data_IF_795320921896
#
_entry.id   IF_795320921896
#
_cell.length_a   1.000
_cell.length_b   1.000
_cell.length_c   1.000
_cell.angle_alpha   90.00
_cell.angle_beta   90.00
_cell.angle_gamma   90.00
#
_symmetry.space_group_name_H-M   'P 1'
#
loop_
_entity.id
_entity.type
_entity.pdbx_description
1 polymer ?
#
# COMPACT_ATOMS: atom_id res chain seq x y z
N UNK A 1 -1.82 25.55 -3.94
CA UNK A 1 -1.51 23.98 -3.41
C UNK A 1 -0.36 23.11 -3.19
N UNK A 2 -0.12 22.67 -1.86
CA UNK A 2 0.88 21.93 -1.85
C UNK A 2 0.68 20.37 -1.52
N UNK A 3 2.42 19.69 -1.51
CA UNK A 3 1.93 18.13 -1.27
C UNK A 3 2.64 18.20 -0.70
N UNK A 4 1.99 17.22 1.03
CA UNK A 4 2.97 16.48 2.10
C UNK A 4 3.06 14.63 1.92
N UNK A 5 4.00 14.61 2.11
CA UNK A 5 4.16 12.86 2.15
C UNK A 5 4.54 12.58 3.27
N UNK A 6 4.03 11.07 3.99
CA UNK A 6 4.42 10.39 4.78
C UNK A 6 4.71 9.28 4.51
N UNK A 7 5.74 9.19 4.54
CA UNK A 7 7.04 7.54 4.39
C UNK A 7 6.48 6.83 5.67
N UNK A 8 6.23 5.61 5.53
CA UNK A 8 6.38 4.30 6.22
C UNK A 8 6.91 3.39 5.80
N UNK A 9 6.69 1.71 6.29
CA UNK A 9 6.98 0.56 6.20
C UNK A 9 6.29 -0.75 6.55
N UNK A 10 6.57 -1.73 5.89
CA UNK A 10 5.89 -2.62 6.23
C UNK A 10 6.67 -3.82 5.83
N UNK A 11 6.95 -5.43 6.50
CA UNK A 11 7.50 -6.25 6.41
C UNK A 11 6.57 -7.60 6.11
N UNK A 12 6.23 -8.13 4.54
CA UNK A 12 5.00 -8.74 4.66
C UNK A 12 5.33 -10.40 3.54
N UNK A 13 5.21 -11.03 3.50
CA UNK A 13 5.37 -12.14 2.36
C UNK A 13 3.95 -12.26 1.79
N UNK A 14 4.18 -12.90 0.71
CA UNK A 14 3.45 -12.88 -0.98
C UNK A 14 3.91 -13.85 -1.45
N UNK A 15 2.80 -14.65 -2.79
CA UNK A 15 2.89 -15.68 -3.51
C UNK A 15 2.55 -14.61 -4.94
N UNK A 16 2.65 -14.37 -6.09
CA UNK A 16 2.05 -14.34 -7.55
C UNK A 16 1.36 -16.04 -7.41
N UNK A 17 0.31 -15.83 -7.52
CA UNK A 17 -0.51 -16.94 -7.97
C UNK A 17 -1.53 -17.25 -8.55
N UNK A 18 -2.23 -17.68 -9.51
CA UNK A 18 -3.19 -17.35 -10.12
C UNK A 18 -3.93 -18.65 -10.04
N UNK A 19 -4.90 -18.91 -9.28
CA UNK A 19 -5.58 -20.69 -8.95
C UNK A 19 -6.01 -21.13 -9.99
N UNK A 20 -6.86 -20.00 -11.48
CA UNK A 20 -7.02 -20.88 -12.48
C UNK A 20 -6.11 -21.36 -13.19
N UNK A 21 -4.87 -20.93 -13.18
CA UNK A 21 -3.32 -21.67 -14.19
C UNK A 21 -3.58 -23.11 -13.87
N UNK A 22 -2.24 -23.32 -14.87
CA UNK A 22 -1.60 -24.79 -14.59
C UNK A 22 -0.56 -23.84 -13.80
N UNK A 23 0.24 -25.05 -12.56
CA UNK A 23 1.84 -24.45 -12.28
C UNK A 23 2.82 -23.73 -13.22
N UNK A 24 2.65 -24.65 -14.33
CA UNK A 24 3.42 -24.66 -15.43
C UNK A 24 3.34 -22.47 -16.40
N UNK A 25 1.70 -22.50 -16.55
CA UNK A 25 1.35 -21.52 -16.90
C UNK A 25 2.18 -20.01 -15.67
N UNK A 26 1.93 -20.30 -14.37
CA UNK A 26 2.35 -19.40 -13.34
C UNK A 26 3.71 -19.17 -13.22
N UNK A 27 4.47 -20.39 -13.17
CA UNK A 27 5.62 -20.57 -13.21
C UNK A 27 6.51 -19.45 -14.28
N UNK A 28 5.60 -19.93 -15.85
CA UNK A 28 5.96 -18.79 -16.95
C UNK A 28 6.14 -17.18 -16.70
N UNK A 29 4.75 -17.02 -16.35
CA UNK A 29 4.15 -15.82 -16.30
C UNK A 29 4.80 -14.90 -14.54
N UNK A 30 4.91 -15.67 -13.58
CA UNK A 30 5.16 -15.01 -12.52
C UNK A 30 6.45 -15.20 -12.13
N UNK A 31 7.31 -16.38 -12.37
CA UNK A 31 8.80 -16.63 -12.32
C UNK A 31 9.08 -16.86 -10.90
N UNK A 32 9.93 -16.80 -10.55
CA UNK A 32 10.10 -16.85 -9.15
C UNK A 32 9.08 -16.28 -7.83
N UNK A 33 8.17 -15.68 -8.33
CA UNK A 33 6.98 -15.18 -7.62
C UNK A 33 6.50 -15.82 -7.26
N UNK A 34 5.95 -16.83 -7.76
CA UNK A 34 5.20 -18.21 -7.81
C UNK A 34 5.31 -19.08 -7.14
N UNK A 35 6.98 -18.54 -6.10
CA UNK A 35 7.27 -19.78 -5.25
C UNK A 35 6.39 -20.71 -4.51
N UNK A 36 5.96 -21.85 -4.21
CA UNK A 36 4.81 -22.57 -3.43
C UNK A 36 5.50 -22.11 -2.23
N UNK A 37 6.72 -21.93 -1.66
CA UNK A 37 6.74 -21.58 -0.33
C UNK A 37 6.79 -20.16 0.24
N UNK A 38 6.43 -18.87 -1.01
CA UNK A 38 6.15 -17.76 -0.99
C UNK A 38 7.38 -17.23 -0.53
N UNK A 39 7.42 -15.90 -0.92
CA UNK A 39 8.96 -15.05 -0.79
C UNK A 39 7.77 -13.33 0.10
N UNK A 40 9.23 -12.59 0.31
CA UNK A 40 8.73 -11.38 0.88
C UNK A 40 9.30 -10.32 0.94
N UNK A 41 9.15 -9.26 1.32
CA UNK A 41 9.73 -7.73 1.32
C UNK A 41 9.72 -6.94 2.11
N UNK A 42 10.29 -5.91 2.17
CA UNK A 42 10.62 -4.75 3.19
C UNK A 42 10.07 -4.01 2.32
N UNK A 43 8.76 -3.44 2.13
CA UNK A 43 7.88 -2.61 1.61
C UNK A 43 8.45 -1.39 2.36
N UNK A 44 8.32 0.02 1.26
CA UNK A 44 8.37 1.34 1.30
C UNK A 44 7.46 1.86 1.41
N UNK A 45 6.33 2.40 1.58
CA UNK A 45 5.34 2.95 1.30
C UNK A 45 5.03 4.71 1.28
N UNK A 46 5.19 5.52 0.44
CA UNK A 46 4.76 7.32 0.86
C UNK A 46 3.55 7.25 0.20
N UNK A 47 3.02 8.03 1.07
CA UNK A 47 1.42 8.40 1.24
C UNK A 47 1.38 9.58 0.89
N UNK A 48 1.02 10.40 0.03
CA UNK A 48 1.19 12.13 -0.51
C UNK A 48 -0.23 12.42 -0.64
N UNK A 49 -0.63 13.69 0.57
CA UNK A 49 -1.60 14.33 0.38
C UNK A 49 -1.54 15.40 -0.26
N UNK A 50 -2.49 16.00 -0.76
CA UNK A 50 -2.28 17.38 -1.46
C UNK A 50 -3.53 18.71 -1.08
N UNK A 51 -3.65 19.88 -0.65
CA UNK A 51 -4.19 20.82 0.06
C UNK A 51 -3.57 21.95 0.14
N UNK A 52 -4.46 22.93 0.76
CA UNK A 52 -3.77 24.34 1.23
C UNK A 52 -3.60 24.12 2.82
N UNK A 53 -2.24 24.55 2.75
CA UNK A 53 -2.11 24.96 4.56
C UNK A 53 -2.98 25.82 5.25
N UNK A 54 -3.54 25.37 6.14
CA UNK A 54 -4.11 26.24 6.84
C UNK A 54 -3.50 27.24 7.66
N UNK A 55 -4.36 28.57 7.53
CA UNK A 55 -4.08 29.98 8.06
C UNK A 55 -2.79 30.02 9.56
N UNK A 56 -3.69 29.25 10.24
CA UNK A 56 -3.44 29.34 11.78
C UNK A 56 -2.22 28.45 12.20
N UNK A 57 -1.78 27.10 11.70
CA UNK A 57 -0.75 26.28 11.66
C UNK A 57 0.17 26.42 10.67
N UNK A 58 -0.07 27.03 9.57
CA UNK A 58 0.96 26.24 8.04
C UNK A 58 0.90 25.07 8.05
N UNK A 59 0.05 23.81 8.05
CA UNK A 59 -0.07 22.63 7.73
C UNK A 59 -1.08 22.48 6.44
N UNK A 60 -1.08 21.21 5.60
CA UNK A 60 -2.06 20.69 4.97
C UNK A 60 -3.22 19.80 5.53
N UNK A 61 -2.37 18.87 6.43
CA UNK A 61 -2.96 17.57 7.53
C UNK A 61 -1.15 17.51 8.29
N UNK A 62 -2.13 17.02 10.01
CA UNK A 62 -0.82 16.92 10.60
C UNK A 62 -0.34 15.73 10.55
N UNK A 63 1.09 15.88 10.26
CA UNK A 63 1.84 14.38 9.69
C UNK A 63 1.61 12.97 10.93
N UNK A 64 1.61 13.43 12.61
CA UNK A 64 0.83 12.53 13.80
C UNK A 64 -0.22 11.80 12.69
N UNK A 65 -1.58 13.12 13.12
CA UNK A 65 -2.51 12.35 12.89
C UNK A 65 -2.44 11.53 11.14
N UNK A 66 -1.70 11.98 10.26
CA UNK A 66 -1.64 11.01 8.87
C UNK A 66 -1.51 9.83 9.10
N UNK A 67 0.12 9.60 9.70
CA UNK A 67 0.38 8.76 10.71
C UNK A 67 -0.20 7.26 11.09
N UNK A 68 -0.62 8.14 12.31
CA UNK A 68 -1.58 7.36 13.02
C UNK A 68 -2.85 6.52 12.24
N UNK A 69 -3.42 7.21 11.21
CA UNK A 69 -4.24 6.77 10.30
C UNK A 69 -3.74 5.84 9.64
N UNK A 70 -2.29 5.91 8.53
CA UNK A 70 -1.73 4.73 7.78
C UNK A 70 -1.48 3.27 8.39
N UNK A 71 -1.01 3.66 10.05
CA UNK A 71 -0.31 2.51 10.60
C UNK A 71 -2.02 1.58 11.26
N UNK A 72 -2.95 2.79 11.49
CA UNK A 72 -3.84 1.85 12.17
C UNK A 72 -5.05 1.08 11.26
N UNK A 73 -4.70 1.04 9.89
CA UNK A 73 -5.75 0.98 8.47
C UNK A 73 -4.66 0.60 7.41
N UNK A 74 -3.67 0.52 7.45
CA UNK A 74 -2.97 -0.24 6.59
C UNK A 74 -1.49 -1.19 7.60
N UNK A 75 -0.19 -0.56 8.15
CA UNK A 75 1.09 -1.01 7.94
C UNK A 75 0.22 -1.97 9.39
N UNK A 76 -0.36 -1.76 10.73
CA UNK A 76 -1.11 -2.91 11.58
C UNK A 76 -1.42 -4.20 11.09
N UNK A 77 -2.15 -3.84 9.11
CA UNK A 77 -2.85 -4.94 8.50
C UNK A 77 -2.51 -6.18 8.36
N UNK A 78 -0.93 -5.26 7.86
CA UNK A 78 -0.12 -6.31 6.78
C UNK A 78 1.72 -6.00 7.38
N UNK A 79 1.76 -5.85 8.19
CA UNK A 79 3.10 -6.16 9.04
C UNK A 79 3.41 -7.09 9.60
N UNK A 80 4.60 -8.37 8.89
CA UNK A 80 4.70 -9.12 9.56
C UNK A 80 3.45 -10.10 9.20
N UNK A 81 3.22 -10.21 8.43
CA UNK A 81 1.43 -11.03 7.87
C UNK A 81 2.31 -11.42 6.60
N UNK A 82 1.89 -12.64 6.06
CA UNK A 82 0.98 -13.41 4.48
C UNK A 82 0.08 -12.35 3.94
N UNK A 83 0.40 -11.85 3.05
CA UNK A 83 -0.53 -10.75 2.34
C UNK A 83 -1.71 -11.70 1.47
N UNK A 84 -1.48 -12.48 1.46
CA UNK A 84 -2.36 -13.79 0.58
C UNK A 84 -3.35 -14.57 1.23
N UNK A 85 -2.74 -14.50 2.86
CA UNK A 85 -3.76 -15.28 3.99
C UNK A 85 -4.26 -14.86 4.84
N UNK A 86 -3.54 -13.73 5.28
CA UNK A 86 -4.02 -13.15 6.78
C UNK A 86 -4.50 -11.72 6.61
N UNK A 87 -4.46 -10.87 5.15
CA UNK A 87 -5.31 -9.85 5.07
C UNK A 87 -6.29 -9.72 4.55
N UNK A 88 -7.50 -9.51 5.14
CA UNK A 88 -8.88 -10.08 4.71
C UNK A 88 -9.28 -9.28 3.34
N UNK A 89 -8.79 -7.69 3.02
CA UNK A 89 -8.87 -6.96 2.25
C UNK A 89 -7.86 -7.12 0.89
N UNK A 90 -7.47 -8.36 0.98
CA UNK A 90 -6.56 -8.48 -0.15
C UNK A 90 -6.84 -10.08 -0.67
N UNK A 91 -8.07 -10.60 0.21
CA UNK A 91 -8.17 -12.14 -0.32
C UNK A 91 -9.41 -12.24 -1.29
N UNK A 92 -8.57 -13.22 -2.45
CA UNK A 92 -9.53 -13.14 -3.65
C UNK A 92 -8.72 -12.57 -4.45
N UNK A 93 -7.35 -11.65 -4.41
CA UNK A 93 -6.72 -10.59 -5.38
C UNK A 93 -4.91 -10.97 -5.47
N UNK A 94 -4.62 -10.96 -6.76
CA UNK A 94 -3.25 -11.13 -7.03
C UNK A 94 -2.65 -10.18 -5.62
N UNK A 95 -1.52 -10.92 -5.14
CA UNK A 95 -0.92 -10.07 -4.45
C UNK A 95 0.35 -9.06 -5.06
N UNK A 96 0.24 -8.09 -6.12
CA UNK A 96 0.97 -7.81 -6.46
C UNK A 96 1.04 -6.05 -6.28
N UNK A 97 2.04 -5.41 -6.34
CA UNK A 97 2.52 -4.25 -5.47
C UNK A 97 1.37 -3.14 -6.22
N UNK A 98 0.68 -3.53 -7.32
CA UNK A 98 -0.34 -2.75 -7.95
C UNK A 98 -1.74 -2.83 -7.52
N UNK A 99 -2.17 -4.01 -6.91
CA UNK A 99 -3.23 -4.32 -6.32
C UNK A 99 -2.88 -3.82 -4.85
N UNK A 100 -2.03 -3.92 -4.11
CA UNK A 100 -1.96 -3.14 -2.67
C UNK A 100 -1.77 -1.44 -2.86
N UNK A 101 -1.61 -1.13 -3.84
CA UNK A 101 -1.26 0.30 -4.19
C UNK A 101 -3.05 0.61 -4.16
N UNK A 102 -3.87 0.18 -5.07
CA UNK A 102 -5.10 0.25 -4.77
C UNK A 102 -6.22 -0.03 -3.98
N UNK A 103 -5.67 -0.87 -3.25
CA UNK A 103 -6.71 -1.50 -1.57
C UNK A 103 -6.29 -0.33 -0.83
N UNK A 104 -4.92 -0.29 -0.41
CA UNK A 104 -4.71 0.91 0.23
C UNK A 104 -5.18 2.23 -0.28
N UNK A 105 -5.09 2.75 -0.98
CA UNK A 105 -5.87 3.75 -1.64
C UNK A 105 -7.24 3.52 -1.56
N UNK A 106 -8.13 2.97 -1.54
CA UNK A 106 -9.64 2.59 -1.48
C UNK A 106 -9.14 2.92 0.13
N UNK A 107 -8.78 2.44 0.64
CA UNK A 107 -8.87 2.45 2.06
C UNK A 107 -8.54 3.81 2.92
N UNK A 108 -7.39 4.30 2.10
CA UNK A 108 -6.81 5.92 3.11
C UNK A 108 -7.95 6.35 2.50
N UNK A 109 -8.41 6.89 0.93
CA UNK A 109 -9.34 7.65 0.35
C UNK A 109 -10.72 8.14 1.35
N UNK A 110 -11.15 6.74 1.46
CA UNK A 110 -12.21 6.47 2.62
C UNK A 110 -12.03 7.28 4.07
N UNK A 111 -10.80 7.07 4.50
CA UNK A 111 -10.53 7.17 6.21
C UNK A 111 -10.23 8.40 6.50
N UNK A 112 -8.92 9.43 5.42
CA UNK A 112 -8.55 10.67 5.15
C UNK A 112 -9.45 11.78 5.66
N UNK A 113 -10.54 11.71 4.78
CA UNK A 113 -11.75 12.76 5.81
C UNK A 113 -12.07 13.15 7.07
N UNK A 114 -11.68 11.96 7.84
CA UNK A 114 -12.02 11.95 9.31
C UNK A 114 -10.94 12.91 10.11
N UNK A 115 -9.33 12.83 9.31
CA UNK A 115 -8.50 13.80 9.91
C UNK A 115 -7.94 15.21 9.17
N UNK A 116 -8.74 15.67 7.98
CA UNK A 116 -8.28 16.35 7.78
C UNK A 116 -9.09 16.77 6.11
N UNK A 117 -9.61 18.54 5.43
CA UNK A 117 -10.18 18.26 3.98
C UNK A 117 -9.27 18.23 3.02
N UNK A 118 -7.76 17.90 3.32
CA UNK A 118 -6.56 17.34 2.50
C UNK A 118 -7.05 16.54 1.22
N UNK A 119 -6.86 15.73 0.14
CA UNK A 119 -7.39 14.96 -0.61
C UNK A 119 -5.79 14.18 -0.39
N UNK A 120 -6.25 12.90 -0.85
CA UNK A 120 -5.38 11.86 -1.05
C UNK A 120 -4.98 12.14 -2.61
N UNK A 121 -3.67 12.28 -2.95
CA UNK A 121 -3.18 12.79 -4.13
C UNK A 121 -2.47 11.37 -4.62
N UNK A 122 -1.07 10.55 -3.47
CA UNK A 122 -0.17 9.75 -4.73
C UNK A 122 -0.14 8.06 -3.19
N UNK A 123 -0.39 7.51 -3.77
CA UNK A 123 0.11 5.82 -2.78
C UNK A 123 1.28 5.79 -4.09
N UNK A 124 2.47 5.82 -3.31
CA UNK A 124 3.79 5.06 -4.25
C UNK A 124 4.25 4.18 -3.63
N UNK A 125 4.32 2.18 -3.50
CA UNK A 125 4.72 1.28 -2.55
C UNK A 125 6.35 0.89 -3.66
N UNK A 126 7.11 0.67 -3.25
CA UNK A 126 8.47 -0.13 -3.28
C UNK A 126 8.52 -0.96 -2.86
N UNK A 127 8.60 -2.39 -3.31
CA UNK A 127 8.25 -3.77 -3.24
C UNK A 127 9.95 -4.11 -3.24
N UNK A 128 10.81 -3.06 -4.08
CA UNK A 128 12.12 -3.58 -3.35
C UNK A 128 12.44 -2.24 -3.87
N UNK A 129 14.20 -1.52 -3.39
CA UNK A 129 14.79 -0.39 -4.06
C UNK A 129 14.61 0.09 -5.53
N UNK A 130 14.43 -1.19 -6.67
CA UNK A 130 14.63 -0.75 -7.81
C UNK A 130 13.07 -0.91 -8.68
N UNK A 131 11.94 -1.61 -7.61
CA UNK A 131 10.81 -1.68 -8.31
C UNK A 131 9.63 -0.97 -7.38
N UNK A 132 8.82 -0.29 -7.93
CA UNK A 132 7.74 0.99 -7.55
C UNK A 132 6.55 0.92 -8.54
N UNK A 133 5.44 1.19 -7.65
CA UNK A 133 4.07 1.55 -8.12
C UNK A 133 3.98 2.94 -7.96
N UNK A 134 3.36 3.96 -8.29
CA UNK A 134 2.26 5.23 -7.99
C UNK A 134 1.22 4.80 -8.35
N UNK A 135 0.12 5.21 -7.71
CA UNK A 135 -1.19 5.49 -8.00
C UNK A 135 -1.54 6.22 -7.49
N UNK A 136 -2.64 7.14 -8.54
CA UNK A 136 -3.37 8.19 -7.93
C UNK A 136 -4.75 8.85 -8.08
N UNK A 137 -5.31 7.36 -7.70
CA UNK A 137 -6.70 7.13 -7.71
C UNK A 137 -7.34 6.92 -9.41
#
# INVERSE_FOLDING_TARGET
MLYVSRREHFNAAHKLYNPAWSPERNAEVFGPCANENWHGHNYEMIVTVKGQPDPDTGFVVDLKALSDLIRTHITDQVDHKNLNLDVPFLKGQLASTENLAVAFWQILERELPAITPAQLHCIKIYETPRNAVEYFG
#
